data_IF_616300934942
#
_entry.id   IF_616300934942
#
_cell.length_a   1.000
_cell.length_b   1.000
_cell.length_c   1.000
_cell.angle_alpha   90.00
_cell.angle_beta   90.00
_cell.angle_gamma   90.00
#
_symmetry.space_group_name_H-M   'P 1'
#
loop_
_entity.id
_entity.type
_entity.pdbx_description
1 polymer ?
#
# COMPACT_ATOMS: atom_id res chain seq x y z
N UNK A 1 -7.11 -0.79 -18.85
CA UNK A 1 -6.55 -1.63 -17.41
C UNK A 1 -6.90 -0.31 -16.60
N UNK A 2 -8.34 -0.48 -16.23
CA UNK A 2 -8.92 0.67 -14.99
C UNK A 2 -10.33 -0.26 -14.08
N UNK A 3 -10.13 -2.25 -14.39
CA UNK A 3 -11.27 -2.80 -13.73
C UNK A 3 -10.45 -3.49 -12.55
N UNK A 4 -11.35 -3.75 -11.62
CA UNK A 4 -10.91 -3.90 -10.52
C UNK A 4 -9.78 -5.65 -10.46
N UNK A 5 -9.67 -6.22 -11.34
CA UNK A 5 -8.98 -7.38 -11.42
C UNK A 5 -7.39 -7.15 -12.32
N UNK A 6 -7.13 -5.55 -12.56
CA UNK A 6 -5.98 -5.24 -12.55
C UNK A 6 -5.33 -4.12 -11.44
N UNK A 7 -5.83 -3.89 -10.72
CA UNK A 7 -5.67 -3.46 -9.25
C UNK A 7 -4.84 -5.02 -8.32
N UNK A 8 -5.69 -6.03 -8.57
CA UNK A 8 -5.59 -7.23 -7.59
C UNK A 8 -3.82 -8.42 -8.53
N UNK A 9 -4.12 -8.04 -9.84
CA UNK A 9 -2.79 -8.42 -10.55
C UNK A 9 -1.39 -8.21 -9.88
N UNK A 10 -1.89 -6.59 -9.93
CA UNK A 10 -0.57 -5.78 -9.59
C UNK A 10 -0.10 -5.64 -8.71
N UNK A 11 -0.84 -6.19 -7.27
CA UNK A 11 -1.14 -5.92 -5.79
C UNK A 11 -0.40 -7.72 -5.71
N UNK A 12 -0.42 -8.43 -6.62
CA UNK A 12 -0.34 -10.06 -6.44
C UNK A 12 1.25 -9.68 -6.75
N UNK A 13 1.91 -9.23 -8.05
CA UNK A 13 3.13 -8.76 -8.82
C UNK A 13 3.99 -8.55 -7.74
N UNK A 14 3.22 -7.67 -6.91
CA UNK A 14 4.06 -7.00 -5.95
C UNK A 14 4.44 -8.25 -4.74
N UNK A 15 3.61 -8.95 -4.18
CA UNK A 15 3.97 -9.87 -3.41
C UNK A 15 4.56 -10.50 -3.69
N UNK A 16 4.76 -11.25 -4.95
CA UNK A 16 5.69 -11.86 -5.86
C UNK A 16 7.12 -11.55 -6.00
N UNK A 17 6.96 -10.04 -6.56
CA UNK A 17 8.36 -9.49 -6.74
C UNK A 17 9.39 -8.62 -5.57
N UNK A 18 8.54 -8.56 -4.06
CA UNK A 18 9.08 -7.65 -3.54
C UNK A 18 9.37 -8.20 -2.35
N UNK A 19 9.32 -9.63 -2.79
CA UNK A 19 9.96 -10.84 -1.61
C UNK A 19 11.44 -9.97 -1.01
N UNK A 20 11.96 -9.52 -1.53
CA UNK A 20 13.88 -8.97 -1.10
C UNK A 20 13.21 -7.84 -0.36
N UNK A 21 12.53 -6.90 -0.57
CA UNK A 21 12.25 -5.74 0.17
C UNK A 21 11.62 -5.89 1.46
N UNK A 22 10.55 -6.90 1.12
CA UNK A 22 9.89 -6.97 2.59
C UNK A 22 10.54 -7.79 3.72
N UNK A 23 11.47 -8.55 3.02
CA UNK A 23 12.64 -9.94 3.86
C UNK A 23 13.26 -8.56 4.57
N UNK A 24 13.98 -7.38 4.28
CA UNK A 24 14.98 -6.90 4.63
C UNK A 24 14.34 -5.50 5.76
N UNK A 25 12.82 -5.51 5.26
CA UNK A 25 12.08 -4.74 6.95
C UNK A 25 11.54 -5.60 7.45
N UNK A 26 11.28 -6.80 7.49
CA UNK A 26 11.03 -7.96 8.30
C UNK A 26 12.10 -8.64 9.43
N UNK A 27 13.56 -8.33 8.62
CA UNK A 27 14.87 -8.81 9.13
C UNK A 27 15.11 -7.54 10.42
N UNK A 28 14.76 -5.97 9.86
CA UNK A 28 14.77 -4.68 10.81
C UNK A 28 13.96 -4.97 11.65
N UNK A 29 12.95 -4.72 11.26
CA UNK A 29 11.65 -5.12 12.95
C UNK A 29 12.16 -6.08 13.78
N UNK A 30 13.15 -7.37 13.29
CA UNK A 30 13.44 -8.69 14.62
C UNK A 30 14.40 -8.06 14.69
N UNK A 31 15.50 -7.46 14.21
CA UNK A 31 17.01 -6.68 14.78
C UNK A 31 17.09 -5.76 15.63
N UNK A 32 16.40 -4.92 14.99
CA UNK A 32 16.92 -3.44 15.85
C UNK A 32 15.84 -2.84 16.77
N UNK A 33 14.93 -3.17 16.51
CA UNK A 33 13.90 -3.27 17.35
C UNK A 33 13.50 -1.61 18.12
N UNK A 34 13.44 -0.29 16.78
CA UNK A 34 13.74 0.91 17.21
C UNK A 34 12.63 0.87 16.13
N UNK A 35 11.88 2.48 17.00
CA UNK A 35 10.60 3.23 15.77
C UNK A 35 11.52 3.30 14.18
N UNK A 36 10.70 3.10 13.04
CA UNK A 36 11.26 3.46 11.68
C UNK A 36 10.03 3.96 11.15
N UNK A 37 10.37 4.46 9.34
CA UNK A 37 9.50 4.93 8.44
C UNK A 37 10.01 4.15 7.53
N UNK A 38 9.10 3.72 6.98
CA UNK A 38 9.20 3.35 5.31
C UNK A 38 8.02 3.89 4.40
N UNK A 39 8.55 4.30 3.22
CA UNK A 39 7.78 4.97 2.41
C UNK A 39 7.88 4.82 0.58
N UNK A 40 7.34 4.61 -0.03
CA UNK A 40 7.65 4.55 -1.75
C UNK A 40 7.49 5.82 -1.82
N UNK A 41 7.61 6.21 -3.27
CA UNK A 41 7.57 7.24 -4.76
C UNK A 41 6.38 8.02 -3.92
N UNK A 42 4.94 7.39 -3.50
CA UNK A 42 3.77 8.34 -3.20
C UNK A 42 2.60 7.99 -2.57
N UNK A 43 4.28 6.68 -1.61
CA UNK A 43 3.60 6.35 -0.21
C UNK A 43 1.73 5.38 -0.05
N UNK A 44 1.72 5.26 -1.61
CA UNK A 44 0.57 4.67 -1.74
C UNK A 44 0.62 3.11 -2.22
N UNK A 45 1.13 2.86 -2.98
CA UNK A 45 0.59 1.03 -3.32
C UNK A 45 2.04 0.22 -3.06
N UNK A 46 3.03 0.35 -2.60
CA UNK A 46 4.13 -0.72 -2.39
C UNK A 46 4.40 -0.40 -0.68
N UNK A 47 3.68 1.10 -0.67
CA UNK A 47 3.55 1.27 0.92
C UNK A 47 2.22 0.71 1.62
N UNK A 48 1.19 0.26 0.96
CA UNK A 48 -0.03 0.25 1.43
C UNK A 48 0.32 -1.12 1.68
N UNK A 49 0.80 -2.05 1.05
CA UNK A 49 1.02 -3.66 0.73
C UNK A 49 1.80 -3.98 1.57
N UNK A 50 3.31 -3.03 2.31
CA UNK A 50 3.92 -3.34 3.02
C UNK A 50 2.95 -3.30 4.55
N UNK A 51 2.49 -2.22 4.78
CA UNK A 51 1.52 -1.89 5.73
C UNK A 51 0.27 -2.69 6.04
N UNK A 52 -0.03 -3.19 4.80
CA UNK A 52 -1.13 -4.46 4.88
C UNK A 52 -0.29 -5.95 5.49
N UNK A 53 1.23 -6.04 5.15
CA UNK A 53 1.72 -7.20 5.99
C UNK A 53 1.23 -7.35 7.42
N UNK A 54 2.25 -6.00 7.66
CA UNK A 54 2.70 -6.09 9.28
C UNK A 54 1.44 -5.75 9.84
N UNK A 55 -0.04 -5.28 9.50
CA UNK A 55 -1.43 -5.34 10.18
C UNK A 55 -1.68 -6.45 10.07
N UNK A 56 -1.75 -7.32 9.25
CA UNK A 56 -2.18 -8.41 8.80
C UNK A 56 -1.06 -9.83 10.49
N UNK A 57 0.52 -9.42 10.52
CA UNK A 57 1.04 -9.95 11.37
C UNK A 57 0.64 -9.31 12.92
N UNK A 58 0.14 -8.38 13.09
CA UNK A 58 -0.46 -7.79 14.45
C UNK A 58 -1.41 -8.35 14.70
N UNK A 59 -2.67 -8.93 13.91
CA UNK A 59 -3.18 -9.52 14.54
C UNK A 59 -5.00 -8.44 13.98
N UNK A 60 -4.43 -7.78 13.16
CA UNK A 60 -5.60 -5.98 12.89
C UNK A 60 -6.45 -6.90 11.97
N UNK A 61 -7.69 -7.17 12.37
CA UNK A 61 -9.29 -7.00 11.32
C UNK A 61 -8.91 -6.54 9.63
N UNK A 62 -9.09 -7.55 8.89
CA UNK A 62 -9.00 -7.16 7.23
C UNK A 62 -10.19 -5.79 6.97
N UNK A 63 -10.62 -5.35 7.14
CA UNK A 63 -11.74 -4.71 7.44
C UNK A 63 -10.99 -2.76 8.22
N UNK A 64 -10.47 -3.10 8.77
CA UNK A 64 -9.65 -1.99 9.62
C UNK A 64 -8.18 -1.71 8.77
N UNK A 65 -7.75 -2.96 8.31
CA UNK A 65 -6.53 -2.49 7.19
C UNK A 65 -6.84 -1.81 6.15
N UNK A 66 -8.13 -2.20 5.58
CA UNK A 66 -8.64 -1.81 4.49
C UNK A 66 -8.91 -0.20 4.55
N UNK A 67 -9.84 0.04 5.33
CA UNK A 67 -10.35 1.25 6.11
C UNK A 67 -8.36 2.02 6.04
N UNK A 68 -7.62 1.95 6.88
CA UNK A 68 -6.48 2.63 6.54
C UNK A 68 -5.68 2.61 5.62
N UNK A 69 -5.79 1.56 4.43
CA UNK A 69 -5.27 1.91 3.65
C UNK A 69 -5.83 2.93 2.31
N UNK A 70 -7.29 3.07 2.80
CA UNK A 70 -8.23 3.89 1.89
C UNK A 70 -7.54 5.46 2.54
N UNK A 71 -7.47 5.63 3.66
CA UNK A 71 -7.25 6.75 4.28
C UNK A 71 -6.02 8.05 3.25
N UNK A 72 -5.23 6.75 2.65
CA UNK A 72 -4.15 7.76 1.56
C UNK A 72 -4.53 8.19 0.56
N UNK A 73 -5.66 7.92 -0.13
CA UNK A 73 -6.91 8.97 -0.80
C UNK A 73 -6.60 10.29 0.09
N UNK A 74 -7.56 10.52 1.13
CA UNK A 74 -7.21 11.73 1.51
C UNK A 74 -5.70 12.28 1.98
N UNK A 75 -5.04 11.36 2.33
CA UNK A 75 -3.62 12.26 2.65
C UNK A 75 -2.76 12.82 1.46
N UNK A 76 -3.40 12.17 0.14
CA UNK A 76 -3.11 12.47 -1.30
C UNK A 76 -3.43 13.91 -1.50
N UNK A 77 -4.51 14.52 -1.29
CA UNK A 77 -4.97 15.74 -1.59
C UNK A 77 -4.47 16.96 -1.88
N UNK A 78 -3.76 17.52 -1.11
CA UNK A 78 -2.84 18.21 -1.14
C UNK A 78 -1.76 17.97 -2.58
N UNK A 79 -0.80 16.73 -2.81
CA UNK A 79 -0.64 16.92 -3.64
C UNK A 79 -1.53 16.55 -5.41
N UNK A 80 -2.55 15.92 -5.17
CA UNK A 80 -3.55 15.85 -6.56
C UNK A 80 -2.73 17.19 -7.60
N UNK A 81 -2.84 17.85 -7.45
CA UNK A 81 -2.31 19.19 -8.32
C UNK A 81 -1.06 18.73 -8.98
N UNK A 82 0.37 18.89 -7.99
CA UNK A 82 1.12 18.48 -8.62
C UNK A 82 1.47 16.91 -9.59
N UNK A 83 0.33 15.65 -8.84
CA UNK A 83 1.02 14.57 -9.35
C UNK A 83 -0.13 14.39 -10.95
N UNK A 84 -1.02 15.67 -10.80
CA UNK A 84 -2.03 16.01 -12.07
C UNK A 84 -0.88 16.05 -13.27
N UNK A 85 -0.51 17.13 -12.94
CA UNK A 85 0.76 18.01 -13.88
C UNK A 85 2.04 16.95 -14.84
N UNK A 86 2.40 16.19 -13.40
CA UNK A 86 3.16 15.33 -13.56
C UNK A 86 2.51 13.86 -15.15
N UNK A 87 1.19 12.99 -14.11
CA UNK A 87 0.50 12.41 -14.71
C UNK A 87 -0.03 12.74 -16.31
N UNK A 88 -0.19 14.31 -16.40
CA UNK A 88 -0.70 14.54 -17.77
C UNK A 88 0.71 14.83 -18.68
N UNK A 89 1.77 15.57 -18.38
CA UNK A 89 2.97 15.32 -18.86
C UNK A 89 3.54 13.88 -19.36
N UNK A 90 3.33 12.66 -18.53
CA UNK A 90 3.40 11.64 -18.77
C UNK A 90 2.75 11.21 -20.00
N UNK A 91 1.51 11.65 -20.25
CA UNK A 91 0.02 11.19 -21.04
C UNK A 91 0.90 11.58 -22.16
N UNK A 92 1.03 13.34 -22.39
CA UNK A 92 1.36 13.94 -23.92
C UNK A 92 2.77 13.12 -23.97
N UNK A 93 3.71 12.64 -23.57
CA UNK A 93 5.08 11.91 -23.84
C UNK A 93 4.88 10.54 -24.30
N UNK A 94 3.47 10.02 -23.62
CA UNK A 94 3.39 8.81 -24.63
C UNK A 94 2.65 8.69 -25.60
N UNK A 95 1.66 10.18 -25.79
CA UNK A 95 1.43 10.00 -26.92
C UNK A 95 1.99 10.44 -27.79
N UNK A 96 3.21 11.68 -27.89
CA UNK A 96 4.05 11.72 -29.04
C UNK A 96 5.31 10.61 -29.34
N UNK A 97 5.49 9.78 -28.66
CA UNK A 97 6.11 8.56 -28.97
C UNK A 97 5.41 7.57 -29.39
N UNK A 98 3.83 7.65 -29.23
CA UNK A 98 2.81 6.00 -29.89
C UNK A 98 2.37 6.60 -31.27
N UNK A 99 2.84 8.19 -31.46
CA UNK A 99 2.14 8.72 -32.97
C UNK A 99 0.41 8.34 -33.12
N UNK A 100 -0.10 9.04 -34.18
CA UNK A 100 -1.03 9.90 -34.27
C UNK A 100 -2.36 8.90 -34.59
N UNK A 101 -1.65 8.02 -34.74
CA UNK A 101 -2.34 6.92 -35.52
C UNK A 101 -2.95 5.45 -34.47
N UNK A 102 -1.88 5.49 -33.07
CA UNK A 102 -2.45 4.94 -31.73
C UNK A 102 -2.99 5.51 -30.89
N UNK A 103 -3.54 6.62 -30.98
CA UNK A 103 -3.89 7.30 -30.23
C UNK A 103 -5.44 7.13 -29.59
N UNK A 104 -6.04 7.06 -30.83
CA UNK A 104 -7.26 6.24 -30.77
C UNK A 104 -7.59 4.80 -30.06
N UNK A 105 -6.72 4.19 -30.71
CA UNK A 105 -6.63 2.63 -30.13
C UNK A 105 -6.11 2.74 -29.25
N UNK A 106 -5.63 3.63 -27.93
CA UNK A 106 -5.15 3.52 -26.81
C UNK A 106 -6.18 3.56 -25.63
N UNK A 107 -6.63 4.84 -26.15
CA UNK A 107 -8.26 5.32 -25.55
C UNK A 107 -9.43 3.98 -25.59
N UNK A 108 -9.36 3.64 -26.89
CA UNK A 108 -10.42 2.45 -26.81
C UNK A 108 -9.93 1.10 -26.23
N UNK A 109 -8.70 0.42 -26.20
CA UNK A 109 -7.98 -0.79 -25.13
C UNK A 109 -8.66 0.08 -24.17
N UNK A 110 -7.80 0.96 -23.47
CA UNK A 110 -7.87 1.30 -22.31
C UNK A 110 -9.31 1.32 -21.78
N UNK A 111 -10.40 2.43 -22.54
CA UNK A 111 -11.73 2.53 -21.94
C UNK A 111 -12.30 1.50 -21.68
N UNK A 112 -12.56 -0.04 -22.50
CA UNK A 112 -12.63 -0.85 -22.78
C UNK A 112 -14.75 -0.88 -22.47
N UNK A 113 -14.79 0.19 -23.83
CA UNK A 113 -16.65 0.17 -24.43
C UNK A 113 -17.38 1.24 -22.77
N UNK A 114 -16.39 1.53 -22.19
CA UNK A 114 -17.24 2.87 -21.14
C UNK A 114 -17.21 4.05 -21.96
N UNK A 115 -18.76 4.55 -21.57
CA UNK A 115 -18.86 5.96 -22.51
C UNK A 115 -18.94 7.15 -21.46
N UNK A 116 -18.06 7.89 -22.18
CA UNK A 116 -17.87 8.91 -21.67
C UNK A 116 -16.44 9.14 -20.46
N UNK A 117 -15.84 7.92 -20.70
CA UNK A 117 -14.38 7.58 -20.19
C UNK A 117 -13.11 8.27 -20.67
N UNK A 118 -12.14 9.19 -19.99
CA UNK A 118 -10.59 9.74 -20.21
C UNK A 118 -9.63 9.74 -19.69
N UNK A 119 -8.49 9.39 -20.35
CA UNK A 119 -7.52 8.72 -19.53
C UNK A 119 -6.92 10.02 -18.50
N UNK A 120 -7.02 11.14 -18.91
CA UNK A 120 -6.81 12.54 -17.51
C UNK A 120 -7.51 12.80 -16.36
N UNK A 121 -8.94 12.55 -16.81
CA UNK A 121 -10.00 12.37 -15.65
C UNK A 121 -9.82 11.15 -14.89
N UNK A 122 -10.50 9.91 -15.90
CA UNK A 122 -10.36 9.04 -14.90
C UNK A 122 -9.01 8.21 -14.50
N UNK A 123 -8.02 7.95 -15.47
CA UNK A 123 -7.36 7.72 -15.92
C UNK A 123 -6.19 8.31 -14.18
N UNK A 124 -5.99 9.09 -14.47
CA UNK A 124 -5.86 10.20 -12.75
C UNK A 124 -6.93 9.91 -11.81
N UNK A 125 -7.74 9.79 -11.68
CA UNK A 125 -9.16 9.29 -10.71
C UNK A 125 -8.65 8.22 -10.22
N UNK A 126 -8.23 7.26 -11.05
CA UNK A 126 -7.73 6.10 -10.64
C UNK A 126 -6.30 5.81 -9.96
N UNK A 127 -5.41 6.19 -10.47
CA UNK A 127 -4.00 6.68 -10.49
C UNK A 127 -3.98 6.99 -8.68
N UNK A 128 -4.49 8.16 -8.52
CA UNK A 128 -4.48 8.48 -7.03
C UNK A 128 -6.01 8.20 -6.07
N UNK A 129 -6.29 7.01 -6.19
CA UNK A 129 -7.40 6.10 -5.20
C UNK A 129 -6.75 5.43 -5.04
N UNK A 130 -6.68 5.07 -3.41
CA UNK A 130 -6.49 4.14 -2.68
C UNK A 130 -7.83 3.35 -2.25
N UNK A 131 -8.49 2.33 -2.87
CA UNK A 131 -9.66 1.62 -2.39
C UNK A 131 -10.34 0.89 -1.96
N UNK A 132 -10.45 1.32 -0.82
CA UNK A 132 -11.31 0.32 0.30
C UNK A 132 -11.20 -1.19 0.01
N UNK A 133 -11.82 -1.78 -1.34
CA UNK A 133 -12.70 -2.74 -1.42
C UNK A 133 -11.44 -3.49 -2.54
N UNK A 134 -10.55 -2.39 -2.97
CA UNK A 134 -9.34 -3.40 -3.76
C UNK A 134 -8.74 -4.10 -2.87
N UNK A 135 -7.97 -3.46 -1.71
CA UNK A 135 -7.52 -4.07 -0.61
C UNK A 135 -7.92 -5.34 0.48
N UNK A 136 -8.88 -5.31 0.00
CA UNK A 136 -9.89 -6.39 0.77
C UNK A 136 -10.00 -7.75 -0.50
N UNK A 137 -9.69 -7.05 -1.59
CA UNK A 137 -9.59 -8.38 -2.23
C UNK A 137 -8.63 -8.69 -2.54
N UNK A 138 -7.42 -7.84 -2.29
CA UNK A 138 -6.40 -8.19 -2.18
C UNK A 138 -5.56 -8.91 -0.77
N UNK A 139 -6.57 -8.71 0.46
CA UNK A 139 -6.39 -9.62 1.15
C UNK A 139 -6.91 -10.78 1.47
N UNK A 140 -8.33 -10.90 0.43
CA UNK A 140 -8.87 -11.96 0.36
C UNK A 140 -8.03 -13.01 -0.31
N UNK A 141 -7.21 -12.60 -1.73
CA UNK A 141 -6.46 -13.26 -2.55
C UNK A 141 -4.80 -13.73 -2.09
N UNK A 142 -4.83 -12.96 -1.34
CA UNK A 142 -3.24 -13.22 -0.11
C UNK A 142 -3.56 -14.60 0.84
N UNK A 143 -4.76 -14.34 1.42
CA UNK A 143 -5.24 -15.59 1.99
C UNK A 143 -5.41 -16.87 1.41
N UNK A 144 -6.03 -16.75 0.20
CA UNK A 144 -6.32 -17.96 -0.66
C UNK A 144 -4.83 -18.46 -1.13
N UNK A 145 -4.13 -17.42 -1.61
CA UNK A 145 -2.67 -18.03 -2.21
C UNK A 145 -1.28 -18.68 -1.64
N UNK A 146 -1.54 -17.59 -0.39
CA UNK A 146 -0.12 -17.68 0.45
C UNK A 146 -0.89 -18.85 1.87
N UNK A 147 -2.52 -19.23 2.35
CA UNK A 147 -2.64 -19.65 3.77
C UNK A 147 -2.84 -18.46 4.82
N UNK A 148 -2.21 -17.00 4.66
CA UNK A 148 -2.27 -16.36 5.17
C UNK A 148 -1.35 -15.56 5.65
N UNK A 149 -0.44 -14.78 6.36
CA UNK A 149 0.63 -14.02 6.94
C UNK A 149 1.82 -15.06 7.59
N UNK A 150 1.49 -15.54 8.06
CA UNK A 150 2.29 -16.87 9.10
C UNK A 150 3.14 -17.26 7.99
N UNK A 151 2.10 -18.15 7.37
CA UNK A 151 3.25 -19.12 5.96
C UNK A 151 3.45 -18.52 5.13
N UNK A 152 2.80 -17.08 4.58
CA UNK A 152 3.78 -15.98 3.64
C UNK A 152 5.30 -15.90 4.26
N UNK A 153 5.17 -15.50 5.38
CA UNK A 153 6.69 -14.94 6.24
C UNK A 153 7.62 -16.50 6.24
N UNK A 154 7.19 -17.58 6.32
CA UNK A 154 8.05 -18.66 6.36
C UNK A 154 8.36 -19.07 4.73
N UNK A 155 7.68 -19.14 4.46
CA UNK A 155 7.58 -19.98 2.99
C UNK A 155 8.32 -19.17 1.91
N UNK A 156 7.97 -17.75 2.07
CA UNK A 156 8.65 -16.99 0.70
C UNK A 156 9.50 -15.99 1.45
N UNK A 157 9.31 -15.78 2.77
CA UNK A 157 10.76 -15.02 2.98
C UNK A 157 11.74 -15.82 3.78
N UNK A 158 11.23 -16.74 4.22
CA UNK A 158 12.70 -18.10 4.92
C UNK A 158 12.65 -17.88 6.49
N UNK A 159 11.78 -16.89 7.39
CA UNK A 159 11.42 -16.72 8.68
C UNK A 159 11.17 -18.21 9.25
N UNK A 160 12.01 -18.37 10.45
CA UNK A 160 11.56 -19.21 11.67
C UNK A 160 10.40 -18.92 12.50
N UNK A 161 9.58 -19.99 12.89
CA UNK A 161 8.66 -19.52 13.75
C UNK A 161 8.86 -18.80 15.02
N UNK A 162 10.27 -19.09 15.54
CA UNK A 162 10.78 -17.87 16.43
C UNK A 162 11.08 -16.49 16.39
N UNK A 163 11.66 -16.73 15.18
CA UNK A 163 11.91 -15.64 13.76
C UNK A 163 10.67 -14.38 14.02
N UNK A 164 9.33 -15.08 13.52
CA UNK A 164 8.04 -14.39 13.30
C UNK A 164 7.72 -13.80 14.97
N UNK A 165 7.76 -14.65 16.14
CA UNK A 165 7.42 -14.59 17.74
C UNK A 165 7.92 -13.10 17.66
N UNK A 166 9.53 -13.23 17.16
CA UNK A 166 10.10 -12.30 17.92
C UNK A 166 9.76 -10.36 17.51
N UNK A 167 9.50 -10.71 16.07
CA UNK A 167 8.93 -9.71 14.81
C UNK A 167 7.98 -9.51 15.14
N UNK A 168 6.80 -9.92 15.84
CA UNK A 168 5.22 -9.80 16.51
C UNK A 168 5.30 -9.05 17.63
N UNK A 169 6.52 -9.67 18.81
CA UNK A 169 6.86 -8.98 19.94
C UNK A 169 7.08 -7.31 19.94
N UNK A 170 7.89 -7.32 18.69
CA UNK A 170 8.66 -6.00 18.55
C UNK A 170 7.59 -4.71 17.87
N UNK A 171 6.27 -5.64 17.23
CA UNK A 171 5.51 -4.74 16.67
C UNK A 171 4.48 -4.59 17.99
N UNK A 172 3.90 -5.77 18.32
CA UNK A 172 2.88 -5.60 19.44
C UNK A 172 3.12 -5.50 20.75
N UNK A 173 2.68 -4.48 21.65
CA UNK A 173 2.60 -4.19 23.28
C UNK A 173 1.28 -4.89 23.75
N UNK A 174 1.30 -5.74 24.46
CA UNK A 174 -0.05 -6.05 25.46
C UNK A 174 0.07 -5.27 26.49
N UNK A 175 -0.99 -4.23 27.01
CA UNK A 175 -1.12 -3.30 28.22
C UNK A 175 -1.57 -4.25 28.91
N UNK A 176 -0.49 -4.18 30.30
CA UNK A 176 -1.02 -5.52 31.27
C UNK A 176 -2.12 -5.06 32.04
N UNK A 177 -1.94 -3.81 31.97
CA UNK A 177 -3.17 -3.06 33.08
C UNK A 177 -4.86 -2.37 32.51
N UNK A 178 -4.61 -2.48 31.03
CA UNK A 178 -6.04 -1.94 30.29
C UNK A 178 -5.94 -2.95 29.11
N UNK A 179 -6.83 -4.02 29.67
CA UNK A 179 -7.90 -4.95 28.06
C UNK A 179 -8.81 -3.78 27.66
N UNK A 180 -7.84 -2.93 27.32
CA UNK A 180 -8.52 -1.42 26.26
C UNK A 180 -8.13 -0.45 25.98
N UNK A 181 -7.78 -0.10 24.96
CA UNK A 181 -6.75 0.99 24.86
C UNK A 181 -7.14 2.51 25.58
N UNK A 182 -6.18 2.53 26.17
CA UNK A 182 -5.80 3.90 26.63
C UNK A 182 -5.28 4.32 25.86
N UNK A 183 -5.57 5.50 24.62
CA UNK A 183 -5.25 5.72 23.62
C UNK A 183 -3.77 6.60 23.79
N UNK A 184 -2.78 6.21 24.02
CA UNK A 184 -1.63 6.70 24.07
C UNK A 184 -1.48 7.74 23.97
N UNK A 185 -0.83 8.54 25.35
CA UNK A 185 -0.79 10.36 24.81
C UNK A 185 -1.24 11.31 23.61
N UNK A 186 -1.84 12.04 23.92
CA UNK A 186 -1.59 12.53 22.71
C UNK A 186 -0.67 13.57 21.87
N UNK A 187 -0.24 13.00 21.04
CA UNK A 187 1.04 12.49 20.25
C UNK A 187 0.67 14.10 19.60
N UNK A 188 1.28 15.35 19.74
CA UNK A 188 1.04 16.47 18.85
C UNK A 188 2.43 16.24 18.18
N UNK A 189 2.66 15.70 17.07
CA UNK A 189 3.20 15.26 16.34
C UNK A 189 3.21 16.33 14.87
N UNK A 190 3.92 17.26 14.88
CA UNK A 190 3.69 18.33 13.22
C UNK A 190 4.96 17.71 12.36
N UNK A 191 4.21 16.99 11.12
CA UNK A 191 5.66 16.19 10.36
C UNK A 191 6.66 17.73 9.85
N UNK A 192 5.98 18.80 9.91
CA UNK A 192 6.42 19.96 9.53
C UNK A 192 7.84 20.70 10.34
N UNK A 193 7.36 20.60 11.65
CA UNK A 193 8.47 21.50 12.65
C UNK A 193 9.66 20.02 12.56
N UNK A 194 10.99 21.19 13.16
CA UNK A 194 11.96 20.18 12.82
C UNK A 194 12.50 19.56 14.51
N UNK A 195 11.38 19.59 14.81
CA UNK A 195 11.60 19.06 16.38
C UNK A 195 11.20 17.71 16.69
N UNK A 196 12.26 17.03 17.17
CA UNK A 196 12.40 15.73 17.65
C UNK A 196 11.01 15.35 18.39
N UNK A 197 10.26 14.18 17.94
CA UNK A 197 9.34 14.08 18.85
C UNK A 197 9.91 13.50 20.06
N UNK A 198 8.88 14.33 21.12
CA UNK A 198 9.25 13.81 22.35
C UNK A 198 8.62 13.28 23.25
N UNK A 199 8.82 12.01 23.31
CA UNK A 199 8.43 11.07 23.86
C UNK A 199 8.57 11.46 25.67
#
# INVERSE_FOLDING_TARGET
>A
MTCWSTYVNVYEDMLEFGINAYKTIFEYIRDVNQPFVFHCTAGKDRTGMLGMLILLLAGVDRNTIAKEYELTTVGLRPDHPVLKGKFEETVKKLREKLGDNGSGGIEQIISQGRKNWSIEEDGFRNLVSSRYEAMLATIGLFHEKYGGIIPYLKDKLGFTSDDILKIYQNIVVADPQNMGFETSAQINWDHRTTERAKF
#
